data_IF_790863657328
#
_entry.id   IF_790863657328
#
_cell.length_a   1.000
_cell.length_b   1.000
_cell.length_c   1.000
_cell.angle_alpha   90.00
_cell.angle_beta   90.00
_cell.angle_gamma   90.00
#
_symmetry.space_group_name_H-M   'P 1'
#
loop_
_entity.id
_entity.type
_entity.pdbx_description
1 polymer ?
#
# COMPACT_ATOMS: atom_id res chain seq x y z
N UNK A 1 -36.73 -6.52 -35.67
CA UNK A 1 -36.74 -7.09 -34.29
C UNK A 1 -36.52 -6.10 -33.73
N UNK A 2 -38.03 -5.67 -32.90
CA UNK A 2 -37.93 -4.83 -31.79
C UNK A 2 -37.60 -5.36 -30.73
N UNK A 3 -36.63 -4.90 -30.03
CA UNK A 3 -36.16 -4.84 -28.66
C UNK A 3 -37.56 -5.12 -27.40
N UNK A 4 -37.64 -6.04 -26.72
CA UNK A 4 -38.68 -5.72 -25.38
C UNK A 4 -38.11 -4.52 -24.18
N UNK A 5 -38.62 -3.42 -23.90
CA UNK A 5 -38.18 -2.76 -22.82
C UNK A 5 -37.87 -3.74 -21.53
N UNK A 6 -37.18 -3.70 -21.04
CA UNK A 6 -36.83 -4.24 -19.24
C UNK A 6 -37.23 -3.32 -18.51
N UNK A 7 -38.08 -3.19 -17.71
CA UNK A 7 -39.28 -2.73 -16.34
C UNK A 7 -37.35 -2.92 -15.50
N UNK A 8 -37.46 -1.10 -14.71
CA UNK A 8 -36.76 -0.93 -14.17
C UNK A 8 -37.22 -1.00 -12.51
N UNK A 9 -38.70 -1.07 -12.96
CA UNK A 9 -39.64 -1.71 -11.69
C UNK A 9 -39.54 -2.62 -10.50
N UNK A 10 -38.54 -3.49 -10.65
CA UNK A 10 -38.19 -4.69 -9.84
C UNK A 10 -37.20 -3.80 -8.45
N UNK A 11 -38.02 -3.97 -7.73
CA UNK A 11 -36.87 -3.27 -6.52
C UNK A 11 -36.06 -4.11 -6.00
N UNK A 12 -34.80 -3.65 -6.07
CA UNK A 12 -33.51 -4.48 -5.72
C UNK A 12 -33.76 -5.05 -4.34
N UNK A 13 -34.00 -6.44 -4.07
CA UNK A 13 -33.98 -6.88 -3.17
C UNK A 13 -32.52 -6.35 -2.16
N UNK A 14 -33.48 -5.64 -1.06
CA UNK A 14 -32.31 -5.53 -0.16
C UNK A 14 -31.53 -6.52 0.41
N UNK A 15 -30.74 -7.06 -0.04
CA UNK A 15 -29.94 -8.49 0.81
C UNK A 15 -29.04 -7.21 2.44
N UNK A 16 -29.89 -9.01 3.22
CA UNK A 16 -28.99 -8.19 4.62
C UNK A 16 -28.02 -7.69 4.62
N UNK A 17 -27.38 -6.61 5.50
CA UNK A 17 -25.82 -6.72 5.23
C UNK A 17 -25.19 -7.63 5.45
N UNK A 18 -24.10 -8.20 4.81
CA UNK A 18 -23.45 -9.51 5.11
C UNK A 18 -22.25 -8.80 6.33
N UNK A 19 -22.43 -7.93 6.55
CA UNK A 19 -21.84 -7.09 7.80
C UNK A 19 -22.62 -7.20 8.93
N UNK A 20 -22.43 -7.99 10.46
CA UNK A 20 -22.97 -7.85 11.37
C UNK A 20 -23.28 -6.52 11.85
N UNK A 21 -24.49 -6.45 12.20
CA UNK A 21 -24.74 -4.47 12.93
C UNK A 21 -24.06 -4.19 13.67
N UNK A 22 -23.97 -2.70 13.58
CA UNK A 22 -23.31 -2.05 14.31
C UNK A 22 -23.69 -2.26 16.33
N UNK A 23 -23.37 -2.31 16.88
CA UNK A 23 -23.39 -2.60 18.32
C UNK A 23 -23.23 -1.16 18.88
N UNK A 24 -23.68 -0.62 19.12
CA UNK A 24 -23.17 1.06 20.16
C UNK A 24 -22.67 0.49 21.34
N UNK A 25 -21.45 1.18 21.66
CA UNK A 25 -20.47 0.46 22.50
C UNK A 25 -19.43 -0.43 22.19
N UNK A 26 -19.37 -1.47 21.76
CA UNK A 26 -18.69 -2.62 21.08
C UNK A 26 -17.56 -2.04 19.93
N UNK A 27 -16.37 -1.42 20.79
CA UNK A 27 -15.03 -1.58 20.22
C UNK A 27 -14.92 -2.48 19.54
N UNK A 28 -13.98 -2.62 18.39
CA UNK A 28 -13.35 -3.39 17.30
C UNK A 28 -11.83 -4.01 17.82
N UNK A 29 -11.67 -5.38 18.21
CA UNK A 29 -10.37 -5.37 19.55
C UNK A 29 -9.08 -5.20 18.55
N UNK A 30 -9.41 -4.13 17.63
CA UNK A 30 -8.07 -3.91 16.65
C UNK A 30 -8.13 -2.07 17.42
N UNK A 31 -8.72 -1.78 18.31
CA UNK A 31 -8.59 -0.33 18.65
C UNK A 31 -8.11 -0.63 19.95
N UNK A 32 -6.81 0.15 20.43
CA UNK A 32 -6.69 0.33 21.87
C UNK A 32 -7.36 1.22 22.91
N UNK A 33 -7.96 0.06 24.05
CA UNK A 33 -8.48 0.60 25.23
C UNK A 33 -7.42 1.38 25.93
N UNK A 34 -7.72 2.23 26.85
CA UNK A 34 -7.20 2.93 28.09
C UNK A 34 -6.40 1.88 29.08
N UNK A 35 -7.28 0.81 29.76
CA UNK A 35 -6.20 -0.28 30.20
C UNK A 35 -5.25 -0.75 29.34
N UNK A 36 -5.42 -1.09 28.19
CA UNK A 36 -3.97 -1.33 27.24
C UNK A 36 -3.20 -0.29 27.14
N UNK A 37 -3.22 0.75 27.04
CA UNK A 37 -2.76 2.16 26.71
C UNK A 37 -1.69 2.42 27.95
N UNK A 38 -2.85 1.98 29.19
CA UNK A 38 -1.83 2.23 31.40
C UNK A 38 -0.87 1.06 31.51
N UNK A 39 -1.27 -0.16 30.61
CA UNK A 39 -0.37 -1.14 30.64
C UNK A 39 1.25 -0.70 29.98
N UNK A 40 0.73 -0.21 28.74
CA UNK A 40 1.67 0.32 28.40
C UNK A 40 2.89 1.41 29.03
N UNK A 41 2.03 2.67 29.22
CA UNK A 41 2.81 3.54 29.99
C UNK A 41 3.57 2.90 31.21
N UNK A 42 2.97 2.11 32.37
CA UNK A 42 3.38 1.30 33.33
C UNK A 42 4.86 0.28 32.95
N UNK A 43 4.52 -0.68 31.75
CA UNK A 43 5.41 -1.73 31.64
C UNK A 43 6.59 -1.35 30.73
N UNK A 44 6.24 -0.76 29.77
CA UNK A 44 7.21 -0.28 28.29
C UNK A 44 8.78 0.16 29.12
N UNK A 45 8.70 0.88 29.63
CA UNK A 45 9.92 1.94 30.45
C UNK A 45 10.83 0.86 31.00
N UNK A 46 10.62 0.43 31.77
CA UNK A 46 11.11 -0.97 32.40
C UNK A 46 11.93 -2.36 32.10
N UNK A 47 11.05 -2.62 30.76
CA UNK A 47 10.66 -3.82 30.69
C UNK A 47 10.97 -4.22 29.16
N UNK A 48 10.12 -2.70 28.06
CA UNK A 48 10.48 -2.88 27.15
C UNK A 48 8.87 -3.69 26.18
N UNK A 49 8.56 -4.02 25.55
CA UNK A 49 7.72 -4.13 24.41
C UNK A 49 7.19 -6.04 25.01
N UNK A 50 8.29 -6.46 25.50
CA UNK A 50 8.28 -7.94 25.92
C UNK A 50 7.64 -8.12 27.14
N UNK A 51 7.83 -6.78 28.69
CA UNK A 51 7.03 -6.97 29.28
C UNK A 51 5.35 -6.72 29.05
N UNK A 52 5.06 -5.69 28.58
CA UNK A 52 4.01 -5.23 27.96
C UNK A 52 2.94 -6.49 27.57
N UNK A 53 3.58 -7.79 26.86
CA UNK A 53 2.97 -8.44 26.04
C UNK A 53 2.82 -9.61 27.39
N UNK A 54 3.24 -9.43 28.26
CA UNK A 54 3.02 -10.09 29.39
C UNK A 54 1.20 -9.97 30.22
N UNK A 55 1.05 -8.51 30.03
CA UNK A 55 0.02 -8.29 30.55
C UNK A 55 -1.03 -7.85 29.32
N UNK A 56 -0.75 -7.87 28.38
CA UNK A 56 -1.78 -7.70 26.96
C UNK A 56 -2.42 -8.94 26.75
N UNK A 57 -3.30 -8.54 25.83
CA UNK A 57 -4.54 -9.87 25.39
C UNK A 57 -3.56 -9.78 24.15
N UNK A 58 -4.17 -11.54 24.21
CA UNK A 58 -2.96 -12.56 23.35
C UNK A 58 -3.02 -11.94 21.65
N UNK A 59 -4.48 -11.25 21.94
CA UNK A 59 -4.65 -10.65 20.04
C UNK A 59 -3.19 -9.61 19.33
N UNK A 60 -2.61 -8.78 21.18
CA UNK A 60 -1.89 -7.90 21.17
C UNK A 60 -0.35 -8.88 20.21
N UNK A 61 0.43 -7.62 19.75
CA UNK A 61 1.47 -7.87 18.96
C UNK A 61 2.70 -6.75 19.59
N UNK A 62 3.93 -7.33 19.61
CA UNK A 62 5.26 -6.65 20.04
C UNK A 62 4.83 -5.30 19.48
N UNK A 63 4.73 -5.68 17.87
CA UNK A 63 5.03 -4.33 16.77
C UNK A 63 3.90 -3.47 17.23
N UNK A 64 2.54 -3.72 17.60
CA UNK A 64 1.39 -2.75 17.84
C UNK A 64 2.23 -2.38 18.88
N UNK A 65 2.88 -2.68 19.82
CA UNK A 65 3.02 -2.12 21.56
C UNK A 65 3.88 -0.96 20.92
N UNK A 66 5.17 -1.42 19.97
CA UNK A 66 6.24 -0.17 19.62
C UNK A 66 5.18 1.04 18.94
N UNK A 67 4.26 0.53 18.43
CA UNK A 67 3.83 1.85 18.03
C UNK A 67 3.06 2.23 18.52
N UNK A 68 2.23 2.23 19.70
CA UNK A 68 1.66 2.19 20.91
C UNK A 68 2.66 3.56 21.94
N UNK A 69 3.46 3.11 22.12
CA UNK A 69 4.94 3.51 22.91
C UNK A 69 5.15 4.74 21.67
N UNK A 70 5.68 4.57 21.19
CA UNK A 70 5.59 5.64 20.30
C UNK A 70 5.06 6.72 20.12
N UNK A 71 4.08 6.63 19.78
CA UNK A 71 2.43 7.28 20.03
C UNK A 71 2.48 8.31 21.34
N UNK A 72 2.59 7.57 22.09
CA UNK A 72 2.82 7.95 23.73
C UNK A 72 3.93 8.77 24.00
N UNK A 73 5.13 8.62 23.37
CA UNK A 73 6.24 9.07 23.59
C UNK A 73 7.05 8.76 24.60
N UNK A 74 6.86 7.22 24.58
CA UNK A 74 7.35 6.68 25.70
C UNK A 74 9.27 5.96 25.04
N UNK A 75 10.27 5.96 25.81
CA UNK A 75 11.29 5.41 25.46
C UNK A 75 11.67 4.11 26.38
N UNK A 76 12.42 2.81 25.49
CA UNK A 76 12.58 2.03 26.96
C UNK A 76 13.96 2.55 27.42
N UNK A 77 14.07 1.97 28.48
CA UNK A 77 15.26 2.59 30.15
C UNK A 77 16.78 2.00 28.83
N UNK A 78 17.12 3.49 28.64
CA UNK A 78 18.65 3.98 28.46
C UNK A 78 19.83 2.94 28.72
N UNK A 79 19.63 2.39 29.86
CA UNK A 79 20.44 1.69 30.57
C UNK A 79 20.43 0.13 30.39
N UNK A 80 19.53 -0.41 29.68
CA UNK A 80 19.17 -1.48 29.40
C UNK A 80 20.40 -1.99 28.74
N UNK A 81 21.59 -3.25 28.97
CA UNK A 81 22.55 -3.33 28.09
C UNK A 81 21.78 -4.07 27.03
N UNK A 82 22.44 -4.00 25.79
CA UNK A 82 21.72 -3.97 24.35
C UNK A 82 23.01 -5.17 24.26
N UNK A 83 22.27 -6.38 23.98
CA UNK A 83 22.60 -7.81 23.84
C UNK A 83 23.88 -8.01 22.54
N UNK A 84 24.67 -7.73 23.02
CA UNK A 84 26.13 -7.63 21.90
C UNK A 84 26.25 -8.95 21.69
N UNK A 85 26.11 -9.98 20.58
CA UNK A 85 26.59 -11.13 19.82
C UNK A 85 28.04 -10.96 19.66
N UNK A 86 28.86 -11.53 20.49
CA UNK A 86 30.14 -11.26 19.87
C UNK A 86 30.51 -12.40 19.11
N UNK A 87 31.56 -12.06 18.06
CA UNK A 87 32.23 -13.15 16.84
C UNK A 87 33.02 -13.77 17.01
N UNK A 88 33.41 -14.72 17.62
CA UNK A 88 34.50 -15.48 18.02
C UNK A 88 34.95 -16.27 16.84
N UNK A 89 36.47 -16.16 16.66
CA UNK A 89 36.68 -17.63 15.35
C UNK A 89 36.17 -18.95 15.06
N UNK A 90 35.66 -19.60 16.17
CA UNK A 90 35.70 -20.62 16.48
C UNK A 90 33.68 -20.43 16.09
N UNK A 91 33.18 -19.48 16.51
CA UNK A 91 31.67 -19.88 15.72
C UNK A 91 31.98 -19.35 14.18
N UNK A 92 32.76 -18.38 13.99
CA UNK A 92 32.78 -18.00 12.31
C UNK A 92 33.03 -19.44 11.88
N UNK A 93 33.95 -20.31 11.89
CA UNK A 93 34.30 -21.45 11.51
C UNK A 93 33.01 -22.71 11.29
N UNK A 94 32.13 -22.60 12.59
CA UNK A 94 30.77 -23.34 12.92
C UNK A 94 29.69 -22.63 11.93
N UNK A 95 29.90 -21.34 11.42
CA UNK A 95 29.17 -20.95 10.41
C UNK A 95 29.49 -21.01 8.91
N UNK A 96 30.87 -21.08 8.76
CA UNK A 96 31.22 -21.93 7.81
C UNK A 96 30.60 -22.91 7.06
N UNK A 97 31.46 -23.71 8.46
CA UNK A 97 31.16 -25.58 7.88
C UNK A 97 29.45 -25.59 7.49
N UNK A 98 28.87 -25.01 8.61
CA UNK A 98 26.98 -25.28 8.62
C UNK A 98 26.29 -24.69 7.74
N UNK A 99 26.93 -23.51 6.88
CA UNK A 99 25.81 -22.93 5.71
C UNK A 99 26.40 -23.32 4.97
N UNK A 100 27.76 -24.23 4.31
CA UNK A 100 28.01 -24.73 2.93
C UNK A 100 26.38 -26.41 3.02
N UNK A 101 26.12 -26.65 4.24
CA UNK A 101 25.27 -27.73 4.34
C UNK A 101 23.59 -27.41 4.05
N UNK A 102 23.42 -25.90 4.36
CA UNK A 102 22.09 -25.18 3.81
C UNK A 102 21.55 -25.56 2.55
N UNK A 103 20.36 -26.18 2.74
CA UNK A 103 19.56 -25.96 1.31
C UNK A 103 18.92 -24.31 1.19
N UNK A 104 19.63 -23.79 0.33
CA UNK A 104 18.92 -22.50 0.57
C UNK A 104 17.54 -22.42 -0.59
N UNK A 105 17.12 -23.76 -0.73
CA UNK A 105 15.87 -23.51 -1.35
C UNK A 105 14.54 -23.81 -0.54
N UNK A 106 14.91 -24.34 0.91
CA UNK A 106 14.21 -24.97 2.03
C UNK A 106 13.78 -23.55 2.70
N UNK A 107 12.41 -22.95 3.09
CA UNK A 107 12.24 -22.15 3.79
C UNK A 107 12.25 -22.43 5.55
N UNK A 108 13.26 -21.70 5.69
CA UNK A 108 13.06 -21.86 7.60
C UNK A 108 14.72 -22.14 8.09
N UNK A 109 15.41 -22.81 6.98
CA UNK A 109 16.95 -23.24 6.94
C UNK A 109 17.94 -22.31 8.15
N UNK A 110 17.43 -21.27 7.43
CA UNK A 110 18.13 -20.02 8.29
C UNK A 110 18.08 -19.68 9.27
N UNK A 111 16.83 -19.95 9.57
CA UNK A 111 16.42 -19.94 11.27
C UNK A 111 16.68 -20.59 12.15
N UNK A 112 16.78 -22.16 11.59
CA UNK A 112 17.17 -22.81 12.50
C UNK A 112 18.72 -23.43 13.26
N UNK A 113 19.31 -23.04 12.02
CA UNK A 113 20.79 -22.66 11.93
C UNK A 113 20.99 -21.58 12.92
N UNK A 114 20.06 -20.27 12.58
CA UNK A 114 20.27 -19.29 13.87
C UNK A 114 19.82 -19.79 15.53
N UNK A 115 19.11 -20.59 15.62
CA UNK A 115 18.84 -21.42 16.79
C UNK A 115 19.81 -22.92 17.50
N UNK A 116 19.98 -23.27 16.12
CA UNK A 116 21.13 -23.86 16.80
C UNK A 116 22.39 -23.03 17.38
N UNK A 117 22.95 -22.39 16.42
CA UNK A 117 23.81 -21.42 16.90
C UNK A 117 23.70 -20.36 18.09
N UNK A 118 22.39 -20.43 18.83
CA UNK A 118 22.24 -19.35 19.83
C UNK A 118 22.12 -18.10 19.51
N UNK A 119 21.71 -17.84 18.01
CA UNK A 119 22.06 -16.60 17.70
C UNK A 119 21.09 -16.30 16.75
N UNK A 120 20.53 -14.43 17.13
CA UNK A 120 19.66 -14.11 15.85
C UNK A 120 19.73 -13.99 14.63
N UNK A 121 18.60 -14.92 13.76
CA UNK A 121 18.63 -14.80 12.21
C UNK A 121 19.32 -13.47 11.30
N UNK A 122 18.83 -12.55 11.93
CA UNK A 122 19.26 -11.25 11.44
C UNK A 122 20.69 -11.19 11.76
N UNK A 123 21.48 -11.65 13.08
CA UNK A 123 22.96 -11.50 13.64
C UNK A 123 23.40 -12.33 12.51
N UNK A 124 23.24 -13.09 12.42
CA UNK A 124 23.67 -14.54 11.59
C UNK A 124 23.97 -14.16 10.12
N UNK A 125 22.53 -13.96 9.52
CA UNK A 125 22.54 -13.16 7.91
C UNK A 125 23.63 -11.95 7.67
N UNK A 126 23.54 -11.07 8.78
CA UNK A 126 24.74 -10.10 8.79
C UNK A 126 26.02 -10.39 8.50
N UNK A 127 26.99 -11.60 9.68
CA UNK A 127 27.98 -12.13 9.67
C UNK A 127 27.60 -12.94 8.46
N UNK A 128 27.40 -14.10 7.92
CA UNK A 128 27.54 -14.54 6.51
C UNK A 128 28.05 -13.65 5.51
N UNK A 129 27.33 -12.64 5.55
CA UNK A 129 27.47 -11.27 4.71
C UNK A 129 29.20 -11.07 4.77
N UNK A 130 29.25 -10.64 5.89
CA UNK A 130 30.96 -10.29 6.26
C UNK A 130 31.93 -11.67 6.26
N UNK A 131 31.31 -12.50 6.24
CA UNK A 131 32.24 -13.88 5.88
C UNK A 131 32.44 -14.10 4.60
N UNK A 132 31.43 -13.41 3.83
CA UNK A 132 31.21 -13.60 2.26
C UNK A 132 30.84 -15.10 1.79
N UNK A 133 29.82 -15.68 2.57
CA UNK A 133 29.26 -16.57 2.47
C UNK A 133 27.83 -16.42 1.72
N UNK A 134 27.75 -15.44 1.84
CA UNK A 134 26.32 -15.08 0.99
C UNK A 134 26.60 -13.36 0.63
N UNK A 135 26.00 -13.11 -0.46
CA UNK A 135 25.69 -11.70 -1.25
C UNK A 135 24.69 -10.63 -0.69
N UNK A 136 25.63 -9.72 -0.24
CA UNK A 136 24.52 -8.50 0.42
C UNK A 136 23.62 -7.94 -1.16
N UNK A 137 22.75 -7.92 -0.54
CA UNK A 137 21.39 -7.26 -1.85
C UNK A 137 21.98 -6.06 -2.28
N UNK A 138 22.22 -5.66 -3.40
CA UNK A 138 22.69 -4.39 -3.85
C UNK A 138 21.63 -3.82 -4.46
N UNK A 139 21.66 -2.37 -3.54
CA UNK A 139 20.67 -1.48 -4.13
C UNK A 139 20.32 -1.56 -5.44
N UNK A 140 19.11 -1.46 -6.17
CA UNK A 140 18.81 -1.01 -7.60
C UNK A 140 19.64 0.44 -7.27
N UNK A 141 19.97 0.89 -8.86
CA UNK A 141 20.82 2.37 -9.33
C UNK A 141 19.22 3.04 -8.94
N UNK A 142 19.40 4.58 -8.93
CA UNK A 142 18.63 5.18 -9.15
C UNK A 142 17.87 5.42 -10.58
N UNK A 143 16.91 5.50 -10.45
CA UNK A 143 15.80 5.99 -12.20
C UNK A 143 16.37 7.42 -12.17
N UNK A 144 17.02 6.84 -13.47
CA UNK A 144 17.28 7.79 -14.94
C UNK A 144 16.58 8.67 -15.48
N UNK A 145 16.66 10.00 -15.99
CA UNK A 145 15.83 10.76 -16.99
C UNK A 145 15.45 9.72 -18.14
N UNK A 146 16.75 8.86 -18.84
CA UNK A 146 16.68 8.14 -19.61
C UNK A 146 15.91 7.32 -19.83
N UNK A 147 15.51 6.98 -18.75
CA UNK A 147 14.92 5.70 -18.18
C UNK A 147 13.48 5.95 -18.16
N UNK A 148 13.24 7.39 -17.64
CA UNK A 148 12.06 7.76 -17.60
C UNK A 148 11.57 8.05 -18.83
N UNK A 149 12.30 8.46 -20.01
CA UNK A 149 11.75 9.01 -21.43
C UNK A 149 11.64 7.57 -21.85
N UNK A 150 12.06 6.25 -21.94
CA UNK A 150 12.07 4.86 -22.26
C UNK A 150 10.98 5.02 -21.78
N UNK A 151 10.24 4.49 -20.37
CA UNK A 151 8.70 4.26 -19.71
C UNK A 151 7.79 4.82 -20.07
N UNK A 152 7.63 6.17 -20.99
CA UNK A 152 6.92 6.70 -22.03
C UNK A 152 6.49 6.21 -23.28
N UNK A 153 7.22 5.41 -23.53
CA UNK A 153 7.57 4.27 -24.81
C UNK A 153 7.18 3.08 -25.14
N UNK A 154 7.43 2.23 -24.38
CA UNK A 154 7.18 0.96 -23.64
C UNK A 154 6.10 0.53 -23.73
N UNK A 155 5.55 -0.51 -23.74
CA UNK A 155 3.58 -1.31 -23.63
C UNK A 155 3.81 -1.65 -22.01
N UNK A 156 4.17 -0.51 -21.11
CA UNK A 156 3.22 -0.99 -19.77
C UNK A 156 2.17 -1.64 -19.77
N UNK A 157 1.54 -2.41 -20.54
CA UNK A 157 1.00 -3.34 -20.05
C UNK A 157 1.47 -4.71 -19.95
N UNK A 158 2.63 -4.89 -20.22
CA UNK A 158 3.06 -6.23 -20.35
C UNK A 158 4.22 -6.13 -19.04
N UNK A 159 4.52 -5.64 -17.85
CA UNK A 159 5.86 -6.18 -17.05
C UNK A 159 6.75 -6.73 -17.60
N UNK A 160 7.09 -8.01 -18.05
CA UNK A 160 7.82 -8.71 -18.27
C UNK A 160 8.75 -8.29 -19.79
N UNK A 161 7.83 -7.98 -20.58
CA UNK A 161 8.20 -7.81 -22.03
C UNK A 161 8.99 -6.39 -21.96
N UNK A 162 8.47 -5.63 -21.03
CA UNK A 162 9.20 -3.95 -20.70
C UNK A 162 10.83 -4.22 -19.74
N UNK A 163 10.35 -5.63 -19.11
CA UNK A 163 11.39 -5.59 -18.46
C UNK A 163 12.90 -5.99 -19.46
N UNK A 164 12.51 -6.68 -20.43
CA UNK A 164 13.26 -7.41 -21.38
C UNK A 164 13.59 -6.10 -22.36
N UNK A 165 13.27 -4.88 -23.03
CA UNK A 165 13.06 -4.01 -23.48
C UNK A 165 13.91 -2.96 -22.71
N UNK A 166 13.61 -2.65 -21.59
CA UNK A 166 15.08 -2.33 -20.82
C UNK A 166 16.17 -2.87 -20.59
N UNK A 167 16.19 -4.22 -20.50
CA UNK A 167 17.81 -4.90 -20.65
C UNK A 167 18.13 -4.74 -21.93
N UNK A 168 17.74 -4.55 -23.15
CA UNK A 168 17.85 -4.44 -24.47
C UNK A 168 18.58 -2.77 -24.69
N UNK A 169 17.80 -2.03 -23.37
CA UNK A 169 18.73 -0.20 -23.86
C UNK A 169 19.71 -0.80 -22.69
N UNK A 170 20.42 -1.39 -21.75
CA UNK A 170 21.37 -1.50 -20.82
C UNK A 170 20.83 -1.19 -19.36
N UNK A 171 19.43 -1.04 -18.97
CA UNK A 171 18.72 -1.20 -18.06
C UNK A 171 18.05 -2.30 -17.03
N UNK A 172 18.97 -2.90 -15.91
CA UNK A 172 18.61 -3.67 -15.49
C UNK A 172 17.42 -3.91 -14.61
N UNK A 173 16.26 -3.53 -14.75
CA UNK A 173 15.35 -3.07 -14.18
C UNK A 173 13.85 -4.46 -13.90
N UNK A 174 13.53 -4.42 -12.75
CA UNK A 174 12.90 -5.90 -12.75
C UNK A 174 11.15 -5.48 -12.91
N UNK A 175 10.19 -6.36 -13.56
CA UNK A 175 9.56 -6.12 -13.75
C UNK A 175 8.35 -5.31 -12.71
N UNK A 176 8.62 -6.07 -11.84
CA UNK A 176 7.79 -4.64 -10.28
C UNK A 176 8.37 -3.04 -10.33
N UNK A 177 9.56 -2.90 -10.41
CA UNK A 177 10.17 -2.09 -10.44
C UNK A 177 9.66 -0.99 -11.52
N UNK A 178 9.72 -1.42 -12.77
CA UNK A 178 9.04 -1.10 -13.72
C UNK A 178 7.34 -0.84 -13.58
N UNK A 179 6.74 -1.14 -12.83
CA UNK A 179 5.48 -0.81 -13.15
C UNK A 179 5.38 -0.02 -12.13
N UNK A 180 6.37 0.38 -10.56
CA UNK A 180 6.19 1.15 -9.42
C UNK A 180 6.18 2.57 -10.27
N UNK A 181 7.68 2.05 -10.75
CA UNK A 181 8.02 3.79 -11.27
C UNK A 181 6.86 4.02 -12.28
N UNK A 182 5.94 3.23 -13.43
CA UNK A 182 5.33 3.86 -14.38
C UNK A 182 4.46 4.72 -13.22
N UNK A 183 3.52 4.08 -12.51
CA UNK A 183 2.18 4.23 -11.34
C UNK A 183 3.37 5.70 -10.48
N UNK A 184 4.41 5.82 -10.53
CA UNK A 184 4.71 7.38 -9.94
C UNK A 184 5.38 8.32 -11.06
N UNK A 185 5.05 8.06 -12.38
CA UNK A 185 5.29 9.17 -13.32
C UNK A 185 3.79 9.12 -14.42
N UNK A 186 2.94 8.14 -13.40
CA UNK A 186 1.45 8.77 -13.67
C UNK A 186 1.58 8.24 -15.32
N UNK A 187 2.33 6.78 -15.49
CA UNK A 187 2.00 6.08 -17.11
C UNK A 187 0.97 5.01 -17.10
N UNK A 188 0.15 4.30 -16.02
CA UNK A 188 -0.55 3.93 -16.15
C UNK A 188 -1.51 3.44 -16.95
N UNK A 189 -1.76 2.32 -17.52
CA UNK A 189 -3.09 2.32 -18.11
C UNK A 189 -4.63 3.21 -18.11
N UNK A 190 -4.17 4.01 -16.61
CA UNK A 190 -5.69 4.16 -15.83
C UNK A 190 -5.29 6.01 -15.82
N UNK A 191 -3.88 6.69 -16.25
CA UNK A 191 -3.47 7.79 -16.74
C UNK A 191 -3.56 8.56 -17.72
N UNK A 192 -3.28 7.09 -18.81
CA UNK A 192 -3.18 7.52 -19.81
C UNK A 192 -4.91 7.63 -20.79
N UNK A 193 -5.73 7.39 -19.92
CA UNK A 193 -7.19 7.65 -20.22
C UNK A 193 -7.60 8.60 -20.71
N UNK A 194 -8.47 9.30 -21.23
CA UNK A 194 -9.00 10.44 -21.59
C UNK A 194 -10.53 11.04 -20.44
N UNK A 195 -10.85 9.26 -19.91
CA UNK A 195 -11.61 9.62 -18.98
C UNK A 195 -11.36 9.71 -18.20
N UNK A 196 -11.95 10.38 -16.72
CA UNK A 196 -11.42 10.50 -15.59
C UNK A 196 -12.43 9.51 -14.81
N UNK A 197 -11.81 8.75 -13.82
CA UNK A 197 -12.27 8.32 -12.62
C UNK A 197 -13.33 9.12 -11.29
N UNK A 198 -14.25 8.40 -11.17
CA UNK A 198 -14.87 8.74 -9.75
C UNK A 198 -13.57 9.80 -8.69
N UNK A 199 -12.50 8.85 -8.37
CA UNK A 199 -11.02 9.07 -7.52
C UNK A 199 -10.58 10.18 -8.00
N UNK A 200 -10.31 10.46 -9.27
CA UNK A 200 -9.56 11.48 -10.20
C UNK A 200 -10.54 12.47 -9.98
N UNK A 201 -11.53 12.95 -10.74
CA UNK A 201 -12.66 13.87 -10.36
C UNK A 201 -12.55 14.21 -8.86
N UNK A 202 -12.41 12.93 -7.91
CA UNK A 202 -12.90 13.75 -6.78
C UNK A 202 -11.74 14.26 -6.04
N UNK A 203 -10.36 14.10 -6.72
CA UNK A 203 -8.57 14.80 -6.35
C UNK A 203 -8.93 16.19 -6.95
N UNK A 204 -9.36 16.42 -7.98
CA UNK A 204 -9.10 17.62 -8.90
C UNK A 204 -10.41 18.43 -7.89
N UNK A 205 -11.84 18.12 -7.57
CA UNK A 205 -12.26 19.29 -6.97
C UNK A 205 -12.00 19.17 -5.11
N UNK A 206 -10.60 18.30 -4.68
CA UNK A 206 -10.97 18.27 -3.56
C UNK A 206 -11.87 17.77 -2.43
N UNK A 207 -12.39 17.01 -2.72
CA UNK A 207 -13.83 16.26 -1.91
C UNK A 207 -13.20 14.44 -2.17
N UNK A 208 -14.10 14.15 -1.50
CA UNK A 208 -14.19 12.44 -1.45
C UNK A 208 -14.58 11.61 -2.55
N UNK A 209 -14.29 10.30 -3.07
CA UNK A 209 -15.05 9.84 -4.10
C UNK A 209 -16.39 8.88 -4.35
N UNK A 210 -16.36 9.00 -2.92
CA UNK A 210 -18.27 8.90 -2.37
C UNK A 210 -18.52 9.64 -2.93
N UNK A 211 -18.84 11.32 -2.82
CA UNK A 211 -19.42 12.39 -2.55
C UNK A 211 -19.24 12.87 -4.47
N UNK A 212 -18.66 12.14 -5.18
CA UNK A 212 -18.63 12.55 -6.71
C UNK A 212 -19.72 11.36 -7.14
N UNK A 213 -19.32 10.02 -6.68
CA UNK A 213 -20.14 8.96 -6.83
C UNK A 213 -21.80 9.27 -6.43
N UNK A 214 -22.49 9.67 -5.45
CA UNK A 214 -23.07 10.02 -5.13
C UNK A 214 -24.21 11.19 -6.66
N UNK A 215 -23.60 12.43 -7.00
CA UNK A 215 -23.70 13.10 -7.94
C UNK A 215 -24.00 12.33 -8.91
N UNK A 216 -23.01 11.18 -9.50
CA UNK A 216 -23.04 10.61 -10.54
C UNK A 216 -24.73 9.78 -10.38
N UNK A 217 -25.13 9.18 -9.40
CA UNK A 217 -26.07 8.66 -8.75
C UNK A 217 -27.79 9.22 -9.04
N UNK A 218 -27.20 10.81 -8.12
CA UNK A 218 -28.33 11.61 -8.34
C UNK A 218 -28.53 11.98 -10.17
N UNK A 219 -27.68 12.03 -11.14
CA UNK A 219 -28.38 12.24 -12.16
C UNK A 219 -27.37 13.62 -12.88
N UNK A 220 -27.03 14.05 -11.83
CA UNK A 220 -26.39 15.29 -11.83
C UNK A 220 -25.14 15.50 -12.62
N UNK A 221 -23.99 14.42 -12.52
CA UNK A 221 -23.07 14.31 -12.84
C UNK A 221 -23.02 13.58 -13.88
N UNK A 222 -23.33 13.51 -15.59
CA UNK A 222 -22.78 12.74 -16.40
C UNK A 222 -21.40 11.57 -16.21
N UNK A 223 -21.80 10.63 -16.09
CA UNK A 223 -20.38 9.72 -16.31
C UNK A 223 -21.34 8.33 -17.18
N UNK A 224 -20.45 7.50 -17.43
CA UNK A 224 -20.53 5.86 -18.08
C UNK A 224 -20.22 5.00 -17.08
N UNK A 225 -20.67 3.61 -16.94
CA UNK A 225 -19.94 2.34 -16.35
C UNK A 225 -18.84 1.45 -17.37
N UNK A 226 -17.81 1.65 -16.50
CA UNK A 226 -16.53 1.28 -17.17
C UNK A 226 -16.67 -0.18 -17.45
N UNK A 227 -16.49 -0.98 -18.62
CA UNK A 227 -16.51 -2.40 -18.69
C UNK A 227 -14.97 -2.80 -17.94
N UNK A 228 -15.20 -3.21 -16.60
CA UNK A 228 -14.36 -3.46 -16.04
C UNK A 228 -15.11 -4.87 -14.87
N UNK A 229 -13.79 -6.17 -14.70
CA UNK A 229 -14.45 -7.28 -14.15
C UNK A 229 -14.52 -6.92 -12.40
N UNK A 230 -14.99 -5.47 -11.63
CA UNK A 230 -14.80 -5.97 -10.24
C UNK A 230 -16.41 -6.29 -10.12
N UNK A 231 -16.37 -6.97 -9.30
CA UNK A 231 -17.47 -7.79 -8.48
C UNK A 231 -18.02 -6.15 -7.83
N UNK A 232 -19.64 -6.95 -7.34
CA UNK A 232 -19.98 -6.00 -6.27
C UNK A 232 -19.75 -5.74 -4.88
N UNK A 233 -19.08 -6.39 -4.56
CA UNK A 233 -18.51 -6.09 -2.93
C UNK A 233 -17.36 -5.52 -3.25
N UNK A 234 -16.60 -5.07 -4.61
CA UNK A 234 -15.85 -4.31 -4.70
C UNK A 234 -15.85 -2.53 -4.91
N UNK A 235 -17.08 -2.84 -4.54
CA UNK A 235 -18.18 -1.10 -5.18
C UNK A 235 -18.83 -1.16 -6.68
N UNK A 236 -18.84 -2.23 -6.68
CA UNK A 236 -19.26 -2.77 -8.38
C UNK A 236 -18.44 -1.62 -9.39
N UNK A 237 -18.64 -1.93 -10.88
CA UNK A 237 -18.08 -1.36 -11.85
C UNK A 237 -17.45 0.29 -11.54
N UNK A 238 -16.62 0.67 -11.85
CA UNK A 238 -15.68 1.69 -11.96
C UNK A 238 -16.68 2.84 -12.83
N UNK A 239 -16.64 4.33 -12.60
CA UNK A 239 -17.66 5.13 -13.39
C UNK A 239 -16.26 5.81 -14.36
N UNK A 240 -16.65 6.26 -15.26
CA UNK A 240 -15.95 7.04 -16.56
C UNK A 240 -16.86 8.38 -16.52
N UNK A 241 -15.54 9.42 -16.15
CA UNK A 241 -16.36 10.77 -16.59
C UNK A 241 -15.30 11.44 -17.46
N UNK A 242 -16.20 11.87 -18.38
CA UNK A 242 -16.08 13.12 -19.47
C UNK A 242 -15.13 13.91 -18.50
N UNK A 243 -14.08 15.00 -18.81
CA UNK A 243 -13.35 16.08 -18.49
C UNK A 243 -14.60 16.98 -19.08
N UNK A 244 -14.89 17.08 -19.80
CA UNK A 244 -16.14 18.12 -20.18
C UNK A 244 -17.87 17.86 -19.44
N UNK A 245 -17.75 16.50 -19.11
CA UNK A 245 -18.96 16.70 -18.23
C UNK A 245 -18.52 17.07 -16.73
N UNK A 246 -17.27 16.69 -16.52
CA UNK A 246 -16.85 17.29 -14.89
C UNK A 246 -16.95 18.71 -15.21
N UNK A 247 -16.25 19.40 -16.25
CA UNK A 247 -16.39 20.90 -16.51
C UNK A 247 -17.51 21.74 -16.25
N UNK A 248 -18.45 20.83 -17.13
CA UNK A 248 -19.79 21.53 -17.02
C UNK A 248 -20.68 21.52 -15.61
N UNK A 249 -20.52 20.25 -14.76
CA UNK A 249 -21.09 19.99 -13.72
C UNK A 249 -20.19 21.49 -12.73
N UNK A 250 -18.79 21.72 -12.86
CA UNK A 250 -18.26 22.60 -12.07
C UNK A 250 -18.87 23.73 -12.48
N UNK A 251 -19.06 24.19 -13.16
CA UNK A 251 -19.31 25.63 -14.06
C UNK A 251 -20.98 25.68 -13.45
N UNK A 252 -21.97 24.43 -13.71
CA UNK A 252 -23.34 24.55 -13.03
C UNK A 252 -23.68 24.91 -11.67
N UNK A 253 -22.66 24.21 -11.16
CA UNK A 253 -22.65 24.30 -9.53
C UNK A 253 -21.47 24.65 -8.53
N UNK A 254 -20.79 25.58 -8.96
CA UNK A 254 -19.82 26.74 -8.78
C UNK A 254 -19.93 26.95 -7.39
N UNK A 255 -20.94 26.54 -6.53
CA UNK A 255 -21.09 27.34 -5.43
C UNK A 255 -20.74 25.80 -4.51
N UNK A 256 -20.84 25.08 -4.79
CA UNK A 256 -20.56 23.70 -4.08
C UNK A 256 -19.39 23.05 -4.08
N UNK A 257 -18.50 24.12 -5.15
CA UNK A 257 -16.74 23.22 -5.18
C UNK A 257 -16.16 24.25 -4.22
N UNK A 258 -15.76 23.77 -2.89
CA UNK A 258 -14.73 24.58 -2.17
C UNK A 258 -13.18 24.80 -2.78
N UNK A 259 -13.10 26.03 -3.39
CA UNK A 259 -11.97 26.35 -4.20
C UNK A 259 -10.62 26.25 -3.15
N UNK A 260 -10.56 25.98 -2.30
CA UNK A 260 -9.49 25.75 -1.11
C UNK A 260 -8.91 24.81 -1.14
N UNK A 261 -9.78 23.88 -1.38
CA UNK A 261 -9.43 22.39 -1.23
C UNK A 261 -8.66 21.52 -2.85
N UNK A 262 -9.81 22.45 -3.97
CA UNK A 262 -9.10 21.56 -5.19
C UNK A 262 -7.52 21.23 -5.29
N UNK A 263 -7.22 20.75 -6.03
CA UNK A 263 -6.17 20.63 -6.75
C UNK A 263 -5.89 21.72 -8.04
N UNK A 264 -5.59 22.88 -7.61
CA UNK A 264 -5.35 23.90 -8.33
C UNK A 264 -4.99 24.03 -9.85
N UNK A 265 -4.01 23.72 -10.00
CA UNK A 265 -3.56 23.06 -11.65
C UNK A 265 -4.45 22.32 -11.93
N UNK A 266 -4.96 21.37 -11.50
CA UNK A 266 -5.59 20.08 -12.43
C UNK A 266 -7.23 20.63 -13.05
N UNK A 267 -7.15 21.52 -11.85
CA UNK A 267 -8.99 22.20 -11.44
C UNK A 267 -8.86 23.94 -12.91
N UNK A 268 -7.93 24.28 -12.71
CA UNK A 268 -7.54 24.83 -13.83
C UNK A 268 -7.33 24.82 -15.30
N UNK A 269 -6.73 23.77 -15.49
CA UNK A 269 -6.61 23.03 -16.33
C UNK A 269 -8.24 22.77 -16.93
N UNK A 270 -8.74 21.86 -16.15
CA UNK A 270 -10.09 21.44 -16.56
C UNK A 270 -11.08 22.38 -16.91
N UNK A 271 -11.06 23.49 -16.41
CA UNK A 271 -11.93 24.66 -16.59
C UNK A 271 -11.46 25.43 -17.94
N UNK A 272 -10.45 25.77 -18.35
CA UNK A 272 -9.34 25.84 -19.60
C UNK A 272 -9.85 25.15 -20.79
N UNK A 273 -10.49 23.82 -20.32
CA UNK A 273 -10.64 22.87 -21.57
C UNK A 273 -9.43 22.27 -22.10
N UNK A 274 -8.50 22.28 -20.88
CA UNK A 274 -6.67 21.71 -21.84
C UNK A 274 -7.60 20.26 -20.88
N UNK A 275 -7.35 19.48 -21.47
CA UNK A 275 -8.11 17.89 -21.00
C UNK A 275 -6.58 17.51 -19.72
N UNK A 276 -7.50 17.23 -18.31
CA UNK A 276 -6.92 16.64 -17.39
C UNK A 276 -6.28 15.34 -17.08
#
# INVERSE_FOLDING_TARGET
MSLKPVSFSKPLEHLPRLSKPYVPGKQDARFWTDTELTVIRTYYVSGGAGACMAHLPAHRTISGVYQQAKKLGLSGDPNKPRNSYKSTPELDERIREEWVKLDGRKRGEVEDLAARLSVPRWWLTKRATKLGLTIAHKKEPPWTAVEDALMRRVPLHDPDKCSDIFREHGFKRSPTAIVVRAKRLDLSRRATREELSATRAAKILGVDGKWVTGRILAGELRATKRDDKRLPQQGGQSWDIRPEDLRRYVIDHLEQVDLRKVDKFEFVALIAGEGA
#
